data_IF_453073792804
#
_entry.id   IF_453073792804
#
_cell.length_a   1.000
_cell.length_b   1.000
_cell.length_c   1.000
_cell.angle_alpha   90.00
_cell.angle_beta   90.00
_cell.angle_gamma   90.00
#
_symmetry.space_group_name_H-M   'P 1'
#
loop_
_entity.id
_entity.type
_entity.pdbx_description
1 polymer ?
#
# COMPACT_ATOMS: atom_id res chain seq x y z
N UNK A 1 2.12 -4.19 -12.90
CA UNK A 1 1.23 -4.42 -13.04
C UNK A 1 -0.16 -4.37 -14.16
N UNK A 2 0.32 -3.93 -15.50
CA UNK A 2 -0.40 -4.06 -16.19
C UNK A 2 -0.56 -5.27 -17.48
N UNK A 3 0.62 -6.46 -16.91
CA UNK A 3 0.77 -7.53 -17.19
C UNK A 3 0.08 -8.59 -16.49
N UNK A 4 -0.04 -8.06 -15.19
CA UNK A 4 -0.28 -8.97 -13.80
C UNK A 4 -2.05 -8.70 -13.81
N UNK A 5 -2.86 -7.83 -14.91
CA UNK A 5 -3.63 -7.25 -14.83
C UNK A 5 -4.80 -8.62 -14.25
N UNK A 6 -4.60 -9.39 -14.80
CA UNK A 6 -6.13 -10.30 -14.81
C UNK A 6 -6.12 -11.00 -13.57
N UNK A 7 -4.79 -11.62 -13.12
CA UNK A 7 -4.98 -12.35 -11.78
C UNK A 7 -5.41 -11.28 -10.68
N UNK A 8 -4.99 -10.00 -10.86
CA UNK A 8 -5.44 -8.99 -9.63
C UNK A 8 -6.95 -8.38 -9.94
N UNK A 9 -7.81 -8.21 -10.84
CA UNK A 9 -8.96 -9.15 -11.34
C UNK A 9 -9.51 -9.64 -10.66
N UNK A 10 -9.06 -10.94 -11.13
CA UNK A 10 -9.48 -12.43 -10.28
C UNK A 10 -9.75 -12.03 -8.77
N UNK A 11 -8.33 -11.45 -7.93
CA UNK A 11 -8.17 -11.80 -6.75
C UNK A 11 -8.83 -10.67 -6.03
N UNK A 12 -8.90 -9.23 -7.23
CA UNK A 12 -10.06 -8.17 -6.09
C UNK A 12 -11.39 -8.69 -6.07
N UNK A 13 -11.98 -9.88 -6.92
CA UNK A 13 -13.61 -9.88 -7.27
C UNK A 13 -13.87 -11.13 -6.09
N UNK A 14 -12.89 -11.57 -5.28
CA UNK A 14 -13.07 -11.97 -4.14
C UNK A 14 -14.15 -11.09 -3.27
N UNK A 15 -14.27 -9.66 -3.29
CA UNK A 15 -14.69 -8.99 -2.30
C UNK A 15 -15.81 -8.85 -3.04
N UNK A 16 -16.78 -9.21 -2.79
CA UNK A 16 -18.19 -9.16 -3.19
C UNK A 16 -19.10 -8.32 -2.92
N UNK A 17 -18.46 -7.51 -1.51
CA UNK A 17 -19.45 -6.19 -0.67
C UNK A 17 -18.37 -4.80 -1.56
N UNK A 18 -16.99 -5.01 -2.10
CA UNK A 18 -16.21 -3.76 -2.27
C UNK A 18 -15.64 -3.24 -1.47
N UNK A 19 -15.88 -3.96 -0.07
CA UNK A 19 -15.28 -2.81 1.01
C UNK A 19 -13.74 -2.57 0.77
N UNK A 20 -12.73 -3.22 0.15
CA UNK A 20 -11.36 -2.68 0.10
C UNK A 20 -11.65 -1.62 -0.76
N UNK A 21 -12.32 -1.13 -1.93
CA UNK A 21 -12.27 0.12 -1.97
C UNK A 21 -13.17 1.39 -1.46
N UNK A 22 -13.37 1.37 -0.25
CA UNK A 22 -14.14 2.04 0.42
C UNK A 22 -13.06 3.20 0.48
N UNK A 23 -11.87 3.36 0.53
CA UNK A 23 -11.35 4.48 0.51
C UNK A 23 -10.24 4.39 -0.33
N UNK A 24 -10.13 3.84 -1.38
CA UNK A 24 -9.61 4.34 -2.65
C UNK A 24 -10.10 5.42 -3.84
N UNK A 25 -9.69 6.09 -4.65
CA UNK A 25 -9.81 7.12 -4.92
C UNK A 25 -10.43 6.38 -6.40
N UNK A 26 -10.56 5.00 -6.86
CA UNK A 26 -10.67 4.31 -7.86
C UNK A 26 -11.52 3.47 -7.23
N UNK A 27 -12.44 2.81 -8.14
CA UNK A 27 -13.23 1.03 -7.79
C UNK A 27 -14.42 1.23 -7.06
N UNK A 28 -14.90 0.13 -6.88
CA UNK A 28 -14.80 -0.74 -7.51
C UNK A 28 -15.32 -1.36 -9.16
N UNK A 29 -14.42 -1.78 -9.88
CA UNK A 29 -14.79 -1.67 -11.43
C UNK A 29 -16.32 -3.21 -11.62
N UNK A 30 -17.22 -2.88 -12.60
CA UNK A 30 -17.52 -3.84 -12.72
C UNK A 30 -17.35 -4.86 -13.68
N UNK A 31 -16.33 -4.70 -14.66
CA UNK A 31 -15.74 -5.47 -15.73
C UNK A 31 -14.44 -5.53 -15.17
N UNK A 32 -13.51 -6.60 -16.15
CA UNK A 32 -12.06 -6.62 -16.51
C UNK A 32 -11.58 -5.50 -17.17
N UNK A 33 -12.01 -5.29 -18.48
CA UNK A 33 -12.13 -4.60 -19.28
C UNK A 33 -11.79 -3.27 -18.86
N UNK A 34 -12.89 -2.81 -17.66
CA UNK A 34 -13.03 -1.07 -17.07
C UNK A 34 -11.63 -0.95 -16.36
N UNK A 35 -11.41 -2.42 -15.29
CA UNK A 35 -10.25 -2.20 -14.31
C UNK A 35 -8.81 -2.05 -15.07
N UNK A 36 -8.64 -3.15 -16.61
CA UNK A 36 -7.78 -3.29 -16.94
C UNK A 36 -7.23 -1.84 -18.02
N UNK A 37 -8.55 -1.00 -18.60
CA UNK A 37 -8.59 0.33 -18.63
C UNK A 37 -8.18 1.48 -17.90
N UNK A 38 -8.29 1.32 -16.92
CA UNK A 38 -7.71 2.02 -15.38
C UNK A 38 -6.44 1.88 -14.95
N UNK A 39 -6.03 0.53 -15.46
CA UNK A 39 -4.63 0.33 -14.89
C UNK A 39 -3.76 0.71 -15.84
N UNK A 40 -3.35 0.93 -17.26
CA UNK A 40 -3.09 0.87 -18.47
C UNK A 40 -3.01 2.65 -18.23
N UNK A 41 -3.85 3.13 -17.71
CA UNK A 41 -3.39 4.92 -17.67
C UNK A 41 -2.87 4.86 -16.26
N UNK A 42 -3.30 4.35 -15.18
CA UNK A 42 -2.45 4.45 -13.94
C UNK A 42 -1.26 4.11 -13.93
N UNK A 43 -0.28 2.97 -14.72
CA UNK A 43 0.85 3.02 -14.77
C UNK A 43 1.80 3.59 -16.00
N UNK A 44 1.29 4.46 -16.36
CA UNK A 44 1.94 5.19 -17.78
C UNK A 44 2.76 6.97 -16.69
N UNK A 45 2.39 7.08 -15.54
CA UNK A 45 3.45 7.83 -14.46
C UNK A 45 4.19 7.91 -14.07
N UNK A 46 5.59 8.04 -14.22
CA UNK A 46 6.32 7.90 -13.18
C UNK A 46 5.82 8.63 -11.61
N UNK A 47 4.55 8.85 -11.24
CA UNK A 47 4.29 9.33 -9.87
C UNK A 47 2.91 9.31 -10.22
N UNK A 48 1.49 8.63 -9.53
CA UNK A 48 2.57 7.68 -8.58
C UNK A 48 3.25 6.57 -9.63
N UNK A 49 3.91 5.82 -8.64
CA UNK A 49 4.83 4.29 -9.28
C UNK A 49 4.20 2.97 -8.59
N UNK A 50 3.59 2.33 -9.66
CA UNK A 50 2.62 1.39 -9.64
C UNK A 50 3.35 -0.45 -9.32
N UNK A 51 3.61 -0.84 -8.51
CA UNK A 51 3.71 -2.36 -8.57
C UNK A 51 2.70 -3.64 -8.00
N UNK A 52 2.61 -4.75 -8.55
CA UNK A 52 2.34 -5.79 -8.03
C UNK A 52 2.57 -6.67 -7.01
N UNK A 53 1.85 -6.94 -6.56
CA UNK A 53 2.34 -7.91 -5.26
C UNK A 53 2.22 -9.44 -5.68
N UNK A 54 2.89 -9.84 -5.81
CA UNK A 54 2.75 -11.25 -6.05
C UNK A 54 3.32 -12.48 -4.97
N UNK A 55 2.11 -13.47 -4.97
CA UNK A 55 2.20 -14.45 -4.31
C UNK A 55 3.32 -15.28 -4.40
N UNK A 56 4.33 -15.94 -4.05
CA UNK A 56 5.65 -16.29 -4.18
C UNK A 56 4.78 -18.23 -4.47
N UNK A 57 3.81 -18.19 -3.50
CA UNK A 57 3.81 -19.78 -3.64
C UNK A 57 2.57 -20.19 -4.62
N UNK A 58 1.40 -19.07 -5.22
CA UNK A 58 1.44 -19.07 -6.55
C UNK A 58 1.95 -18.48 -7.90
N UNK A 59 2.86 -18.00 -7.86
CA UNK A 59 3.09 -16.59 -9.11
C UNK A 59 2.19 -15.93 -9.14
N UNK A 60 0.90 -15.43 -8.58
CA UNK A 60 -0.04 -14.90 -9.33
C UNK A 60 -0.11 -13.63 -8.02
N UNK A 61 -0.30 -12.50 -8.55
CA UNK A 61 -0.27 -11.10 -8.60
C UNK A 61 -1.96 -11.35 -7.76
N UNK A 62 -2.10 -10.73 -6.29
CA UNK A 62 -2.72 -10.75 -5.12
C UNK A 62 -2.63 -9.05 -4.60
N UNK A 63 -2.52 -8.36 -5.05
CA UNK A 63 -2.48 -6.89 -5.01
C UNK A 63 -1.94 -5.80 -5.58
N UNK A 64 -1.81 -4.93 -5.26
CA UNK A 64 -1.18 -3.57 -5.44
C UNK A 64 -0.43 -2.87 -4.97
N UNK A 65 0.69 -1.98 -5.29
CA UNK A 65 1.19 -0.92 -3.71
C UNK A 65 1.72 0.22 -4.90
N UNK A 66 1.57 1.81 -4.01
CA UNK A 66 2.74 2.24 -4.97
C UNK A 66 3.57 3.16 -3.97
N UNK A 67 4.52 3.64 -4.39
CA UNK A 67 4.87 4.48 -4.27
C UNK A 67 4.41 6.04 -5.20
N UNK A 68 4.61 7.28 -4.23
CA UNK A 68 4.23 8.70 -4.80
C UNK A 68 4.44 9.48 -4.13
N UNK A 69 4.18 10.81 -4.11
CA UNK A 69 4.65 12.22 -3.65
C UNK A 69 6.16 12.13 -3.65
N UNK A 70 7.02 11.53 -5.00
CA UNK A 70 8.40 10.84 -4.66
C UNK A 70 9.06 12.29 -4.67
N UNK A 71 9.47 12.97 -3.70
CA UNK A 71 10.86 14.07 -3.32
C UNK A 71 11.86 13.83 -3.34
N UNK A 72 12.86 13.30 -4.09
CA UNK A 72 14.35 13.15 -3.93
C UNK A 72 14.87 14.56 -3.09
N UNK A 73 14.32 15.27 -3.45
CA UNK A 73 15.21 17.03 -2.83
C UNK A 73 15.02 17.10 -1.80
N UNK A 74 14.15 16.56 -0.95
CA UNK A 74 13.68 16.67 0.67
C UNK A 74 13.80 15.03 1.41
N UNK A 75 14.49 14.43 0.19
CA UNK A 75 14.42 13.11 0.82
C UNK A 75 12.98 12.12 1.79
N UNK A 76 11.93 12.46 0.57
CA UNK A 76 10.73 12.02 1.14
C UNK A 76 9.86 10.97 0.27
N UNK A 77 9.53 10.06 0.57
CA UNK A 77 8.71 9.44 -0.35
C UNK A 77 7.35 8.44 0.35
N UNK A 78 6.09 8.34 -0.07
CA UNK A 78 4.92 7.90 0.69
C UNK A 78 4.69 6.62 -0.19
N UNK A 79 4.01 5.57 0.85
CA UNK A 79 3.77 4.44 0.13
C UNK A 79 1.98 4.49 0.26
N UNK A 80 1.29 4.47 -1.01
CA UNK A 80 0.02 4.15 -1.25
C UNK A 80 -0.73 3.83 -2.22
N UNK A 81 -1.81 3.76 -2.80
CA UNK A 81 -2.55 3.06 -3.36
C UNK A 81 -2.67 1.22 -3.13
N UNK A 82 -3.32 1.45 -1.97
CA UNK A 82 -2.66 -0.34 -1.52
C UNK A 82 -4.26 -1.16 -1.45
N UNK A 83 -3.76 -1.59 -2.57
CA UNK A 83 -5.16 -2.41 -2.93
C UNK A 83 -4.82 -4.23 -2.81
N UNK A 84 -4.89 -4.37 -1.40
CA UNK A 84 -4.94 -5.24 -1.12
C UNK A 84 -5.73 -6.39 -1.42
N UNK A 85 -5.82 -7.49 -1.93
CA UNK A 85 -7.10 -8.66 -2.52
C UNK A 85 -7.04 -9.41 -0.80
N UNK A 86 -8.61 -9.83 -1.06
CA UNK A 86 -8.88 -10.60 0.30
C UNK A 86 -7.45 -12.16 0.42
N UNK A 87 -7.16 -12.23 -0.65
CA UNK A 87 -5.97 -13.39 -1.20
C UNK A 87 -4.90 -12.87 0.07
N UNK A 88 -4.63 -11.64 0.12
CA UNK A 88 -3.56 -11.23 0.84
C UNK A 88 -3.66 -10.47 1.87
N UNK A 89 -4.62 -10.04 2.30
CA UNK A 89 -5.31 -9.76 3.61
C UNK A 89 -4.96 -10.08 5.00
N UNK A 90 -4.66 -9.74 6.04
CA UNK A 90 -4.23 -10.56 7.38
C UNK A 90 -3.78 -11.32 7.01
N UNK A 91 -2.36 -11.64 6.30
CA UNK A 91 -1.36 -12.99 5.74
C UNK A 91 -0.04 -12.29 5.72
N UNK A 92 1.00 -12.88 5.80
CA UNK A 92 1.94 -12.99 5.96
C UNK A 92 2.45 -12.12 4.48
N UNK A 93 1.78 -12.19 3.50
CA UNK A 93 2.12 -11.77 2.04
C UNK A 93 2.41 -9.73 2.54
N UNK A 94 0.82 -9.51 3.07
CA UNK A 94 1.08 -8.05 3.22
C UNK A 94 1.90 -7.47 4.16
N UNK A 95 2.50 -8.08 5.23
CA UNK A 95 3.62 -7.62 6.30
C UNK A 95 5.29 -7.70 5.26
N UNK A 96 4.86 -9.12 4.57
CA UNK A 96 6.78 -8.88 3.43
C UNK A 96 6.44 -7.90 2.66
N UNK A 97 5.07 -7.92 1.85
CA UNK A 97 5.25 -6.61 0.64
C UNK A 97 5.48 -5.37 1.30
N UNK A 98 5.08 -4.84 2.48
CA UNK A 98 5.53 -3.38 3.47
C UNK A 98 6.92 -3.55 3.33
N UNK A 99 7.33 -4.47 4.04
CA UNK A 99 8.77 -4.64 4.48
C UNK A 99 9.83 -3.94 3.21
N UNK A 100 9.44 -5.09 2.29
CA UNK A 100 10.41 -4.94 0.77
C UNK A 100 9.94 -3.25 0.76
N UNK A 101 9.03 -2.60 0.54
CA UNK A 101 8.36 -1.31 0.01
C UNK A 101 9.24 -0.28 0.68
N UNK A 102 8.93 -0.97 1.84
CA UNK A 102 10.32 -0.22 3.02
C UNK A 102 11.53 0.07 3.01
N UNK A 103 12.32 -1.02 2.87
CA UNK A 103 13.49 -1.33 2.23
C UNK A 103 14.07 -1.13 1.21
N UNK A 104 12.98 -0.79 0.11
CA UNK A 104 13.45 -0.45 -0.96
C UNK A 104 13.78 1.02 -0.49
N UNK A 105 13.28 1.37 -0.22
CA UNK A 105 12.95 3.21 -0.21
C UNK A 105 14.07 3.39 0.79
N UNK A 106 14.12 3.48 1.97
CA UNK A 106 15.60 3.47 2.50
C UNK A 106 16.59 3.30 1.92
N UNK A 107 16.24 2.05 1.25
CA UNK A 107 18.07 1.24 0.36
C UNK A 107 18.63 2.64 -0.76
N UNK A 108 17.32 3.14 -1.19
CA UNK A 108 17.35 4.55 -1.75
C UNK A 108 18.00 5.49 -1.45
N UNK A 109 18.36 5.71 -0.35
CA UNK A 109 18.35 6.86 0.22
C UNK A 109 16.97 8.11 0.91
N UNK A 110 16.19 7.46 0.55
CA UNK A 110 15.28 8.32 1.22
C UNK A 110 15.41 8.79 2.99
N UNK A 111 15.13 9.66 3.56
CA UNK A 111 15.20 9.48 4.54
C UNK A 111 13.66 9.97 5.59
N UNK A 112 12.89 9.85 4.66
CA UNK A 112 11.30 9.86 5.33
C UNK A 112 10.29 8.71 4.80
N UNK A 113 9.97 7.89 5.08
CA UNK A 113 8.85 7.08 4.50
C UNK A 113 7.35 7.20 4.71
N UNK A 114 7.04 7.79 4.50
CA UNK A 114 4.79 8.32 4.70
C UNK A 114 4.33 7.27 3.80
N UNK A 115 2.86 7.30 5.15
CA UNK A 115 2.12 6.63 4.88
C UNK A 115 0.76 7.37 5.32
N UNK A 116 -0.65 7.80 4.69
CA UNK A 116 -1.36 8.65 4.91
C UNK A 116 -2.68 7.84 4.26
N UNK A 117 -4.24 7.73 5.07
CA UNK A 117 -5.14 7.56 4.68
C UNK A 117 -6.20 8.12 5.83
N UNK A 118 -7.54 8.00 5.11
CA UNK A 118 -8.36 8.40 5.55
C UNK A 118 -8.34 8.46 6.96
N UNK A 119 -8.49 9.60 7.98
CA UNK A 119 -8.75 9.13 9.71
C UNK A 119 -9.81 8.28 10.19
N UNK A 120 -10.89 8.10 9.23
CA UNK A 120 -11.55 6.79 9.24
C UNK A 120 -11.23 5.26 8.83
N UNK A 121 -10.56 5.26 8.24
CA UNK A 121 -10.17 4.03 7.81
C UNK A 121 -9.52 3.29 9.03
N UNK A 122 -9.85 2.65 10.16
CA UNK A 122 -9.44 2.19 11.38
C UNK A 122 -8.10 0.76 10.94
N UNK A 123 -9.00 0.31 9.69
CA UNK A 123 -7.89 -0.60 9.85
C UNK A 123 -6.32 -0.24 8.60
N UNK A 124 -6.23 0.78 8.09
CA UNK A 124 -5.37 1.14 7.33
C UNK A 124 -4.21 2.26 8.45
N UNK A 125 -4.55 2.75 9.35
CA UNK A 125 -4.22 3.45 10.67
C UNK A 125 -3.73 2.05 11.44
N UNK A 126 -4.53 0.58 11.78
CA UNK A 126 -3.72 -0.14 13.04
C UNK A 126 -2.67 -0.93 12.03
N UNK A 127 -2.58 -0.77 10.63
CA UNK A 127 -1.67 -1.48 9.80
C UNK A 127 -0.79 -0.25 10.04
N UNK A 128 -0.58 1.10 9.56
CA UNK A 128 0.77 1.93 10.03
C UNK A 128 1.32 1.15 11.11
N UNK A 129 0.70 1.42 12.47
CA UNK A 129 1.15 1.60 13.38
C UNK A 129 1.95 0.16 13.73
N UNK A 130 0.95 -0.85 13.45
CA UNK A 130 1.66 -2.20 13.78
C UNK A 130 2.85 -2.94 12.79
N UNK A 131 3.27 -1.72 11.60
CA UNK A 131 4.41 -1.81 10.58
C UNK A 131 5.32 -0.88 11.32
N UNK A 132 5.07 -0.33 12.14
CA UNK A 132 6.22 0.64 13.13
C UNK A 132 5.73 2.01 13.18
N UNK A 133 5.14 2.56 11.78
CA UNK A 133 5.03 4.15 11.65
C UNK A 133 4.61 4.46 12.83
N UNK A 134 5.29 5.72 13.25
CA UNK A 134 4.97 6.53 13.90
C UNK A 134 3.67 7.70 13.75
N UNK A 135 2.72 7.57 14.94
CA UNK A 135 1.45 8.55 14.01
C UNK A 135 1.89 10.40 14.29
N UNK A 136 2.03 11.20 13.15
CA UNK A 136 2.05 12.15 13.30
C UNK A 136 1.03 13.29 13.39
N UNK A 137 -0.70 12.87 13.08
CA UNK A 137 -1.58 13.95 13.45
C UNK A 137 -2.50 13.48 12.16
N UNK A 138 -3.56 14.58 12.63
CA UNK A 138 -4.81 14.36 11.35
C UNK A 138 -4.80 15.89 10.80
N UNK A 139 -5.00 16.09 9.40
CA UNK A 139 -5.42 17.32 8.65
C UNK A 139 -6.39 17.25 8.60
N UNK A 140 -7.19 18.32 9.38
CA UNK A 140 -8.90 18.28 8.76
C UNK A 140 -8.79 18.85 7.19
N UNK A 141 -10.27 18.14 7.03
CA UNK A 141 -10.67 18.74 5.45
C UNK A 141 -9.96 19.23 4.71
N UNK A 142 -8.64 17.97 5.11
CA UNK A 142 -7.56 17.74 3.90
C UNK A 142 -7.85 17.57 2.36
N UNK A 143 -8.93 16.87 2.03
CA UNK A 143 -9.38 16.53 0.65
C UNK A 143 -10.85 15.92 0.43
N UNK A 144 -11.37 16.12 -0.13
CA UNK A 144 -12.53 15.50 -0.91
C UNK A 144 -12.34 14.15 -1.58
N UNK A 145 -13.08 12.91 -1.23
CA UNK A 145 -13.06 12.05 -1.81
C UNK A 145 -14.25 11.65 -1.83
N UNK A 146 -14.75 11.19 -3.34
CA UNK A 146 -15.87 10.11 -3.84
C UNK A 146 -16.81 11.10 -2.95
N UNK A 147 -16.93 12.67 -3.37
CA UNK A 147 -18.21 13.54 -3.05
C UNK A 147 -17.98 13.52 -1.45
N UNK A 148 -17.25 13.19 -0.41
CA UNK A 148 -17.09 13.15 1.16
C UNK A 148 -15.99 14.36 1.35
N UNK A 149 -16.21 15.03 2.31
CA UNK A 149 -14.73 15.53 3.41
C UNK A 149 -13.99 14.16 3.70
N UNK A 150 -12.88 14.22 3.49
CA UNK A 150 -11.42 13.11 3.69
C UNK A 150 -10.58 14.14 4.87
N UNK A 151 -11.08 14.14 6.68
CA UNK A 151 -9.89 13.76 7.27
C UNK A 151 -8.50 13.04 6.75
N UNK A 152 -7.58 13.77 6.77
CA UNK A 152 -6.41 12.67 6.34
C UNK A 152 -5.34 12.04 7.87
N UNK A 153 -5.13 11.26 8.44
CA UNK A 153 -4.62 10.99 9.13
C UNK A 153 -2.93 10.32 8.67
N UNK A 154 -1.51 11.14 9.43
CA UNK A 154 -0.08 10.69 8.89
C UNK A 154 0.07 10.26 9.51
N UNK A 155 1.49 9.32 9.05
CA UNK A 155 2.22 8.35 9.69
C UNK A 155 3.38 8.72 9.09
N UNK A 156 4.25 8.20 9.32
CA UNK A 156 5.62 8.04 9.05
C UNK A 156 7.06 7.56 9.71
N UNK A 157 7.90 6.56 9.09
CA UNK A 157 9.09 6.13 9.82
C UNK A 157 10.40 7.03 8.58
N UNK A 158 11.10 7.31 9.80
CA UNK A 158 12.75 8.08 9.37
C UNK A 158 13.27 7.13 9.40
N UNK A 159 14.60 7.31 8.65
CA UNK A 159 16.03 6.57 8.37
C UNK A 159 16.54 6.52 9.69
N UNK A 160 16.78 7.29 10.79
CA UNK A 160 17.21 6.93 12.04
C UNK A 160 16.74 6.19 12.63
N UNK A 161 15.13 5.48 12.01
CA UNK A 161 14.20 4.57 12.86
C UNK A 161 14.28 2.83 12.16
N UNK A 162 15.00 2.95 11.28
CA UNK A 162 15.07 1.83 10.12
C UNK A 162 15.70 1.02 10.50
N UNK A 163 16.83 0.63 10.76
CA UNK A 163 17.61 -0.27 11.32
C UNK A 163 16.95 -1.04 12.40
N UNK A 164 16.48 -0.75 13.36
CA UNK A 164 15.62 -1.23 14.44
C UNK A 164 14.31 -1.86 13.81
N UNK A 165 13.29 -1.24 13.25
CA UNK A 165 12.47 -1.50 12.48
C UNK A 165 12.46 -2.59 11.27
N UNK A 166 14.10 -2.70 10.58
CA UNK A 166 14.25 -3.93 9.90
C UNK A 166 14.30 -4.92 10.49
N UNK A 167 15.55 -5.15 11.52
CA UNK A 167 15.26 -6.32 12.43
C UNK A 167 13.92 -6.75 12.93
N UNK A 168 13.27 -6.01 13.27
CA UNK A 168 11.49 -6.72 13.96
C UNK A 168 11.24 -6.48 12.58
N UNK A 169 11.00 -6.52 11.48
CA UNK A 169 10.51 -7.50 10.54
C UNK A 169 10.81 -8.46 10.01
N UNK A 170 12.21 -8.39 10.17
CA UNK A 170 13.20 -9.92 9.38
C UNK A 170 12.89 -10.88 10.73
N UNK A 171 13.17 -10.61 12.37
CA UNK A 171 12.18 -11.22 13.14
C UNK A 171 10.82 -12.02 12.87
N UNK A 172 10.54 -11.13 12.49
CA UNK A 172 8.69 -11.06 12.23
C UNK A 172 8.20 -12.04 11.64
N UNK A 173 9.02 -12.22 10.27
CA UNK A 173 9.49 -13.01 8.86
C UNK A 173 10.09 -14.04 8.71
N UNK A 174 10.70 -14.75 9.98
CA UNK A 174 11.50 -15.92 9.80
C UNK A 174 10.16 -16.85 9.74
N UNK A 175 10.89 -17.79 9.01
CA UNK A 175 9.89 -18.95 8.67
C UNK A 175 9.47 -19.50 9.99
N UNK A 176 10.35 -19.99 10.66
CA UNK A 176 9.80 -20.81 12.45
C UNK A 176 8.20 -20.07 12.95
N UNK A 177 8.28 -18.82 12.44
CA UNK A 177 6.96 -17.66 12.61
C UNK A 177 5.69 -18.20 12.48
N UNK A 178 5.38 -19.41 11.18
CA UNK A 178 4.17 -19.79 10.33
C UNK A 178 4.29 -21.18 10.23
N UNK A 179 5.07 -22.11 10.88
CA UNK A 179 4.53 -23.41 11.01
C UNK A 179 3.48 -23.92 11.46
#
# INVERSE_FOLDING_TARGET
PNRDAFDLHEANSLDIEGAMWTYLPYGPFASFELYRGWLRVSVLTNDPQFYSIIDQKTNKAVGIAAYLRIDPKNGSIEVGHLNFSPLMQKTSIATDAMFLMMQRAFNLGYRRYEWKCNALNAPSRRAAQRLGLSYEGVFRNATVSKGRNRDTAWYAAIDDEWPALAAAFEQWLADDNFD
#
